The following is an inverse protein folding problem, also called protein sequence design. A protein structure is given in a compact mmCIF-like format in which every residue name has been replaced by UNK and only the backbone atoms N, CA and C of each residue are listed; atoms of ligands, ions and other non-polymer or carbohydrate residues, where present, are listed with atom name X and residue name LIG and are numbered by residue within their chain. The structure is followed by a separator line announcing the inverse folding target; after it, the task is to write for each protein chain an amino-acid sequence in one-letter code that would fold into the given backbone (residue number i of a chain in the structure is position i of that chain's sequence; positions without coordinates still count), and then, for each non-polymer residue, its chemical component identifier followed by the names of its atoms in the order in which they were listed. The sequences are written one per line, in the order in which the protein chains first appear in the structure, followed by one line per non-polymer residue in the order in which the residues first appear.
data_IF_629203924011
#
_entry.id   IF_629203924011
#
_cell.length_a   1.000
_cell.length_b   1.000
_cell.length_c   1.000
_cell.angle_alpha   90.00
_cell.angle_beta   90.00
_cell.angle_gamma   90.00
#
_symmetry.space_group_name_H-M   'P 1'
#
loop_
_entity.id
_entity.type
_entity.pdbx_description
1 polymer ?
#
# COMPACT_ATOMS: atom_id res chain seq x y z
N UNK A 1 -4.64 6.61 38.24
CA UNK A 1 -3.48 6.86 37.87
C UNK A 1 -2.51 5.56 36.86
N UNK A 2 -3.19 4.79 35.99
CA UNK A 2 -2.16 4.04 34.84
C UNK A 2 -1.86 4.56 33.88
N UNK A 3 -1.12 5.53 33.53
CA UNK A 3 -0.52 5.91 31.63
C UNK A 3 -0.19 4.56 30.85
N UNK A 4 -0.84 4.41 30.05
CA UNK A 4 -0.75 3.80 29.13
C UNK A 4 0.69 4.66 28.51
N UNK A 5 2.24 3.98 28.84
CA UNK A 5 3.18 4.50 28.14
C UNK A 5 2.97 4.18 26.87
N UNK A 6 3.09 4.98 25.55
CA UNK A 6 3.06 4.66 24.23
C UNK A 6 4.34 4.20 23.95
N UNK A 7 4.35 3.00 22.71
CA UNK A 7 5.94 2.56 22.57
C UNK A 7 6.54 3.20 21.85
N UNK A 8 5.90 4.53 21.38
CA UNK A 8 6.17 5.12 20.09
C UNK A 8 7.68 6.17 20.90
N UNK A 9 8.78 5.95 20.61
CA UNK A 9 10.08 6.36 21.75
C UNK A 9 9.54 8.27 20.95
N UNK A 10 9.45 8.80 22.19
CA UNK A 10 10.13 10.56 21.87
C UNK A 10 8.12 11.34 20.87
N UNK A 11 7.19 10.24 21.11
CA UNK A 11 5.71 10.76 20.53
C UNK A 11 5.13 11.32 21.88
N UNK A 12 5.22 12.74 22.54
CA UNK A 12 4.47 12.86 23.62
C UNK A 12 3.17 13.73 23.18
N UNK A 13 2.22 13.06 23.36
CA UNK A 13 0.95 13.43 22.72
C UNK A 13 -0.20 14.53 23.65
N UNK A 14 -0.09 15.71 22.74
CA UNK A 14 -0.40 16.63 23.49
C UNK A 14 -2.14 17.12 23.13
N UNK A 15 -3.24 16.79 24.26
CA UNK A 15 -4.14 16.86 23.76
C UNK A 15 -4.80 18.41 22.77
N UNK A 16 -4.29 19.36 23.24
CA UNK A 16 -3.94 20.31 22.72
C UNK A 16 -3.69 20.73 21.00
N UNK A 17 -2.76 19.90 20.75
CA UNK A 17 -1.42 20.53 19.46
C UNK A 17 -1.12 18.68 19.27
N UNK A 18 -1.86 17.81 18.61
CA UNK A 18 -1.39 17.25 17.81
C UNK A 18 -0.49 17.38 16.54
N UNK A 19 0.65 16.71 16.46
CA UNK A 19 1.35 16.99 15.28
C UNK A 19 1.49 15.87 14.88
N UNK A 20 1.03 15.91 13.36
CA UNK A 20 1.19 14.71 12.41
C UNK A 20 2.39 14.67 11.22
N UNK A 21 2.97 15.36 11.58
CA UNK A 21 4.42 14.90 11.09
C UNK A 21 5.56 14.09 12.31
N UNK A 22 5.20 14.85 13.23
CA UNK A 22 6.22 14.40 14.04
C UNK A 22 5.38 12.86 14.49
N UNK A 23 4.20 12.27 14.59
CA UNK A 23 3.45 11.63 14.49
C UNK A 23 3.88 10.22 13.38
N UNK A 24 4.04 10.63 12.25
CA UNK A 24 4.13 10.10 11.20
C UNK A 24 5.91 9.93 11.06
N UNK A 25 6.92 10.55 11.69
CA UNK A 25 8.04 10.40 11.91
C UNK A 25 8.44 9.29 13.11
N UNK A 26 7.86 9.25 13.82
CA UNK A 26 7.73 8.52 14.80
C UNK A 26 7.07 7.01 14.56
N UNK A 27 5.80 7.04 13.55
CA UNK A 27 5.24 6.11 13.16
C UNK A 27 6.20 4.72 12.21
N UNK A 28 6.64 5.80 11.11
CA UNK A 28 8.17 5.17 10.29
C UNK A 28 9.17 4.85 11.01
N UNK A 29 9.34 5.21 12.00
CA UNK A 29 10.81 4.97 12.52
C UNK A 29 10.02 3.11 13.55
N UNK A 30 8.75 3.24 13.85
CA UNK A 30 8.64 1.80 14.69
C UNK A 30 8.07 0.95 13.33
N UNK A 31 7.76 1.37 12.42
CA UNK A 31 7.45 0.48 11.25
C UNK A 31 8.55 0.10 10.55
N UNK A 32 9.89 1.03 10.46
CA UNK A 32 10.75 0.31 9.65
C UNK A 32 11.98 -0.41 9.82
N UNK A 33 11.73 -1.52 11.14
CA UNK A 33 12.72 -2.52 11.57
C UNK A 33 11.71 -4.24 10.84
N UNK A 34 10.52 -3.38 10.40
CA UNK A 34 9.68 -4.72 9.91
C UNK A 34 9.49 -4.22 8.46
N UNK A 35 10.43 -3.54 7.43
CA UNK A 35 10.12 -3.23 5.98
C UNK A 35 9.18 -2.85 5.62
N UNK A 36 8.38 -1.85 6.94
CA UNK A 36 7.23 -0.99 6.37
C UNK A 36 7.68 -0.07 6.98
N UNK A 37 6.85 1.18 6.17
CA UNK A 37 6.48 2.62 5.87
C UNK A 37 5.40 3.11 6.13
N UNK A 38 5.11 5.12 6.35
CA UNK A 38 3.95 4.91 6.37
C UNK A 38 3.86 6.17 5.01
N UNK A 39 2.66 6.59 4.64
CA UNK A 39 2.68 7.37 4.08
C UNK A 39 2.54 8.94 4.44
N UNK A 40 2.81 10.32 4.13
CA UNK A 40 2.10 11.63 4.95
C UNK A 40 0.81 11.27 5.39
N UNK A 41 0.97 12.27 6.00
CA UNK A 41 -0.28 12.71 7.16
C UNK A 41 -1.33 13.03 5.63
N UNK A 42 -2.88 12.73 5.70
CA UNK A 42 -3.75 13.46 5.20
C UNK A 42 -5.43 13.27 5.99
N UNK A 43 -6.07 14.30 5.71
CA UNK A 43 -7.34 14.13 6.22
C UNK A 43 -8.76 13.25 5.79
N UNK A 44 -9.29 12.56 6.05
CA UNK A 44 -10.03 11.97 5.93
C UNK A 44 -11.27 12.37 4.92
N UNK A 45 -11.44 13.61 5.20
CA UNK A 45 -12.52 14.92 4.10
C UNK A 45 -12.04 14.71 2.78
N UNK A 46 -10.38 14.96 2.81
CA UNK A 46 -9.56 14.77 1.26
C UNK A 46 -10.02 13.43 0.36
N UNK A 47 -9.77 12.29 1.25
CA UNK A 47 -10.31 10.93 0.63
C UNK A 47 -11.78 10.95 0.32
N UNK A 48 -11.81 11.23 1.16
CA UNK A 48 -13.78 11.13 1.08
C UNK A 48 -14.35 11.95 0.30
N UNK A 49 -13.63 13.00 -0.50
CA UNK A 49 -13.82 14.09 -1.19
C UNK A 49 -13.96 13.46 -2.50
N UNK A 50 -12.48 13.02 -2.74
CA UNK A 50 -12.15 12.51 -4.04
C UNK A 50 -12.99 11.00 -4.25
N UNK A 51 -13.78 10.29 -3.24
CA UNK A 51 -14.47 9.38 -3.54
C UNK A 51 -15.68 9.67 -3.87
N UNK A 52 -16.27 10.46 -3.27
CA UNK A 52 -17.54 11.17 -3.51
C UNK A 52 -17.66 11.95 -5.36
N UNK A 53 -16.40 11.83 -5.80
CA UNK A 53 -16.28 12.04 -7.08
C UNK A 53 -16.34 11.22 -8.02
N UNK A 54 -15.26 9.93 -7.26
CA UNK A 54 -14.59 8.98 -8.58
C UNK A 54 -15.65 7.60 -8.34
N UNK A 55 -16.91 7.23 -7.37
CA UNK A 55 -16.88 6.33 -6.84
C UNK A 55 -18.34 5.98 -6.28
N UNK A 56 -19.09 7.12 -6.21
CA UNK A 56 -20.79 7.84 -6.02
C UNK A 56 -20.59 7.39 -3.94
N UNK A 57 -19.62 7.83 -3.44
CA UNK A 57 -18.95 7.97 -2.20
C UNK A 57 -19.32 6.78 -1.23
N UNK A 58 -18.93 5.94 -2.72
CA UNK A 58 -18.28 4.26 -2.15
C UNK A 58 -17.32 4.01 -1.39
N UNK A 59 -17.07 2.98 -0.48
CA UNK A 59 -15.69 3.19 0.15
C UNK A 59 -15.07 4.32 1.11
N UNK A 60 -15.90 5.03 1.87
CA UNK A 60 -15.32 6.12 2.37
C UNK A 60 -14.96 5.84 3.77
N UNK A 61 -13.90 6.51 4.28
CA UNK A 61 -13.34 6.30 5.47
C UNK A 61 -14.58 7.13 6.84
N UNK A 62 -14.85 6.21 7.97
CA UNK A 62 -15.50 6.76 8.89
C UNK A 62 -14.87 7.47 9.96
N UNK A 63 -15.09 8.60 10.16
CA UNK A 63 -14.87 9.82 10.76
C UNK A 63 -15.07 11.52 10.63
N UNK A 64 -14.33 12.13 11.34
CA UNK A 64 -14.47 13.35 11.31
C UNK A 64 -13.91 13.76 10.00
N UNK A 65 -14.43 14.61 9.19
CA UNK A 65 -13.40 15.08 8.06
C UNK A 65 -11.78 15.49 8.11
N UNK A 66 -11.68 16.27 9.02
CA UNK A 66 -10.88 16.73 9.99
C UNK A 66 -9.42 15.93 10.69
N UNK A 67 -9.92 14.50 10.89
CA UNK A 67 -9.22 13.75 11.18
C UNK A 67 -8.35 13.17 10.77
N UNK A 68 -6.83 12.90 10.99
CA UNK A 68 -5.45 12.76 10.61
C UNK A 68 -5.98 11.10 10.20
N UNK A 69 -5.14 10.38 8.98
CA UNK A 69 -5.26 9.36 8.65
C UNK A 69 -3.93 9.02 7.92
N UNK A 70 -3.05 7.81 8.18
CA UNK A 70 -2.10 7.34 7.53
C UNK A 70 -2.39 5.72 6.79
N UNK A 71 -1.64 5.87 5.70
CA UNK A 71 -1.34 4.08 4.88
C UNK A 71 0.15 4.01 5.63
N UNK A 72 -0.05 2.86 5.07
CA UNK A 72 1.33 1.63 6.06
C UNK A 72 1.37 0.92 4.66
N UNK A 73 2.57 0.57 4.36
CA UNK A 73 2.95 0.26 2.67
C UNK A 73 4.37 -0.84 3.02
N UNK A 74 4.18 -1.99 2.53
CA UNK A 74 5.48 -2.62 2.87
C UNK A 74 6.39 -2.33 1.64
N UNK A 75 7.87 -2.54 1.84
CA UNK A 75 8.95 -2.33 0.76
C UNK A 75 9.49 -3.27 0.73
N UNK A 76 10.65 -3.55 -0.08
CA UNK A 76 11.66 -4.54 -0.44
C UNK A 76 12.56 -5.01 1.04
N UNK A 77 12.35 -6.19 1.35
CA UNK A 77 12.84 -6.81 2.62
C UNK A 77 11.20 -7.37 3.27
N UNK A 78 10.57 -7.22 2.94
CA UNK A 78 9.47 -7.77 3.77
C UNK A 78 8.81 -9.41 3.87
N UNK A 79 9.50 -9.81 3.04
CA UNK A 79 9.33 -11.68 2.78
C UNK A 79 10.29 -11.97 3.83
N UNK A 80 11.50 -11.34 4.87
CA UNK A 80 12.09 -11.90 5.94
C UNK A 80 11.31 -11.81 6.89
N UNK A 81 10.59 -10.53 7.15
CA UNK A 81 9.62 -10.76 7.91
C UNK A 81 8.31 -11.45 8.29
N UNK A 82 7.85 -11.94 6.83
CA UNK A 82 6.61 -12.98 6.94
C UNK A 82 7.31 -13.96 7.10
N UNK A 83 8.87 -14.47 6.52
CA UNK A 83 9.35 -15.87 7.11
C UNK A 83 9.64 -15.97 8.55
N UNK A 84 10.12 -15.09 9.08
CA UNK A 84 10.32 -14.86 10.77
C UNK A 84 9.08 -14.97 11.77
N UNK A 85 8.15 -14.84 10.84
CA UNK A 85 6.66 -14.62 11.48
C UNK A 85 6.10 -16.13 11.58
N UNK A 86 6.66 -16.77 10.64
CA UNK A 86 5.85 -18.11 9.75
C UNK A 86 6.78 -18.71 10.94
N UNK A 87 7.89 -19.11 10.68
CA UNK A 87 9.17 -19.70 11.74
C UNK A 87 8.58 -19.81 13.11
N UNK A 88 7.89 -18.45 14.02
CA UNK A 88 7.63 -18.16 15.32
C UNK A 88 6.37 -19.03 15.46
N UNK A 89 4.83 -19.04 14.61
CA UNK A 89 3.70 -19.35 14.56
C UNK A 89 3.49 -20.86 14.16
N UNK A 90 4.35 -21.12 13.18
CA UNK A 90 3.73 -22.57 12.46
C UNK A 90 2.60 -22.59 12.21
N UNK A 91 1.61 -21.76 11.37
CA UNK A 91 0.41 -22.60 11.86
C UNK A 91 0.15 -24.23 10.76
N UNK A 92 -1.08 -24.56 11.18
CA UNK A 92 -1.19 -26.02 10.59
C UNK A 92 -2.12 -25.74 9.64
N UNK A 93 -2.99 -24.80 9.58
CA UNK A 93 -4.10 -24.69 8.73
C UNK A 93 -4.45 -22.88 7.85
N UNK A 94 -5.03 -22.69 7.23
CA UNK A 94 -5.56 -20.80 7.32
C UNK A 94 -4.16 -20.50 6.32
N UNK A 95 -4.47 -19.07 6.61
CA UNK A 95 -3.73 -18.26 5.08
C UNK A 95 -2.20 -18.17 6.34
N UNK A 96 -1.05 -18.20 5.39
CA UNK A 96 0.17 -18.22 6.02
C UNK A 96 0.84 -16.62 6.31
N UNK A 97 0.40 -15.72 5.47
CA UNK A 97 0.72 -14.36 5.58
C UNK A 97 0.19 -13.77 6.74
N UNK A 98 0.19 -13.98 8.13
CA UNK A 98 -0.38 -13.46 8.54
C UNK A 98 0.85 -11.94 9.61
N UNK A 99 1.63 -12.20 8.90
CA UNK A 99 2.51 -11.30 9.64
C UNK A 99 1.88 -9.86 9.61
N UNK A 100 1.16 -9.22 8.66
CA UNK A 100 1.11 -8.23 8.78
C UNK A 100 -0.42 -8.10 9.48
N UNK A 101 -1.21 -8.69 10.22
CA UNK A 101 -2.22 -8.97 11.02
C UNK A 101 -1.98 -8.66 12.37
N UNK A 102 -0.80 -9.44 12.79
CA UNK A 102 0.41 -9.87 14.10
C UNK A 102 0.88 -8.22 14.50
N UNK A 103 1.47 -7.42 12.87
CA UNK A 103 1.96 -5.89 13.26
C UNK A 103 0.96 -5.48 13.98
N UNK A 104 0.10 -5.66 12.90
CA UNK A 104 -1.14 -4.41 13.12
C UNK A 104 -1.73 -4.62 14.92
N UNK A 105 -1.59 -5.49 15.11
CA UNK A 105 -2.29 -6.39 16.40
C UNK A 105 -1.32 -5.73 17.49
N UNK A 106 0.05 -5.68 17.36
CA UNK A 106 0.79 -4.84 18.50
C UNK A 106 0.65 -3.22 18.00
N UNK A 107 0.80 -2.54 16.73
CA UNK A 107 0.59 -1.19 16.58
C UNK A 107 -0.75 -1.42 17.38
N UNK A 108 -1.75 -1.46 17.41
CA UNK A 108 -2.99 -1.08 18.18
C UNK A 108 -2.93 -1.23 19.78
N UNK A 109 -1.91 -1.87 19.84
CA UNK A 109 -1.37 -1.83 21.78
C UNK A 109 -0.32 -0.43 21.64
N UNK A 110 0.32 -0.23 20.94
CA UNK A 110 1.49 0.70 21.00
C UNK A 110 0.78 1.51 20.59
N UNK A 111 -0.36 2.16 20.27
CA UNK A 111 -0.91 3.70 19.91
C UNK A 111 -1.51 4.16 20.98
N UNK A 112 -1.37 5.75 21.22
CA UNK A 112 -2.12 6.22 22.63
C UNK A 112 -3.45 5.96 21.95
N UNK A 113 -4.07 5.52 22.99
CA UNK A 113 -5.92 5.27 23.81
C UNK A 113 -6.34 6.71 23.04
N UNK A 114 -5.83 7.51 23.76
CA UNK A 114 -6.37 9.16 23.61
C UNK A 114 -6.42 9.25 22.01
N UNK A 115 -5.79 8.80 21.13
CA UNK A 115 -5.75 8.95 19.44
C UNK A 115 -7.71 8.24 18.76
N UNK A 116 -7.94 7.52 20.18
CA UNK A 116 -8.69 6.45 19.34
C UNK A 116 -8.94 5.94 17.81
N UNK A 117 -7.76 5.40 17.87
CA UNK A 117 -7.07 5.32 16.76
C UNK A 117 -7.88 3.60 15.86
N UNK A 118 -8.09 3.95 14.59
CA UNK A 118 -8.62 2.37 14.45
C UNK A 118 -7.72 2.18 12.85
N UNK A 119 -7.38 0.54 13.02
CA UNK A 119 -5.92 0.17 12.33
C UNK A 119 -7.13 -0.52 11.48
N UNK A 120 -7.11 -0.59 9.98
CA UNK A 120 -7.32 -1.59 9.22
C UNK A 120 -6.89 -2.11 8.03
N UNK A 121 -6.85 -3.52 8.23
CA UNK A 121 -5.58 -4.90 6.91
C UNK A 121 -6.51 -4.31 5.66
N UNK A 122 -5.88 -3.67 4.62
CA UNK A 122 -6.75 -2.94 3.27
C UNK A 122 -6.49 -4.54 2.75
N UNK A 123 -5.62 -5.65 3.13
CA UNK A 123 -5.70 -7.08 1.92
C UNK A 123 -7.25 -7.67 2.36
N UNK A 124 -7.56 -7.61 3.74
CA UNK A 124 -8.90 -8.24 4.44
C UNK A 124 -9.87 -7.84 3.60
N UNK A 125 -10.80 -8.87 4.33
CA UNK A 125 -12.20 -7.85 4.15
C UNK A 125 -12.82 -6.76 4.52
N UNK A 126 -14.52 -6.60 4.16
CA UNK A 126 -15.15 -5.38 4.38
C UNK A 126 -14.01 -4.33 5.48
N UNK A 127 -14.54 -3.02 5.58
CA UNK A 127 -14.18 -2.17 4.72
C UNK A 127 -12.85 -2.44 3.70
N UNK A 128 -13.24 -2.45 2.00
CA UNK A 128 -12.44 -2.01 1.54
C UNK A 128 -11.91 -0.52 0.92
N UNK A 129 -10.94 -0.10 1.16
CA UNK A 129 -10.39 0.97 0.63
C UNK A 129 -9.66 0.93 -0.63
N UNK A 130 -10.14 2.39 -1.31
CA UNK A 130 -9.89 2.80 -2.53
C UNK A 130 -8.00 3.34 -2.46
N UNK A 131 -6.90 1.95 -2.31
CA UNK A 131 -5.61 2.84 -1.87
C UNK A 131 -4.65 3.55 -2.54
N UNK A 132 -5.21 3.63 -4.61
CA UNK A 132 -4.59 4.45 -5.08
C UNK A 132 -5.55 5.92 -4.85
N UNK A 133 -6.46 5.86 -3.99
CA UNK A 133 -6.70 7.74 -4.20
C UNK A 133 -5.95 7.97 -3.07
N UNK A 134 -5.57 7.40 -2.32
CA UNK A 134 -4.72 7.22 -0.47
C UNK A 134 -3.77 7.91 -1.09
N UNK A 135 -3.18 7.34 -1.68
CA UNK A 135 -1.69 7.95 -2.63
C UNK A 135 -1.93 9.12 -3.10
N UNK A 136 -2.09 9.14 -3.61
CA UNK A 136 -2.82 10.44 -4.59
C UNK A 136 -3.03 11.59 -3.57
N UNK A 137 -3.91 11.75 -2.82
CA UNK A 137 -4.72 13.00 -1.67
C UNK A 137 -3.43 13.35 -0.92
N UNK A 138 -2.72 11.99 -0.39
CA UNK A 138 -1.30 12.28 0.66
C UNK A 138 -0.01 12.61 -0.58
N UNK A 139 -0.30 12.81 -1.54
CA UNK A 139 0.99 12.76 -2.48
C UNK A 139 2.29 12.13 -2.03
N UNK A 140 1.88 10.65 -1.74
CA UNK A 140 2.93 9.03 -1.32
C UNK A 140 3.40 8.79 -2.86
N UNK A 141 2.54 8.85 -3.62
CA UNK A 141 2.85 7.81 -5.11
C UNK A 141 2.06 8.72 -5.75
N UNK A 142 2.74 8.71 -7.84
CA UNK A 142 1.86 9.01 -8.33
C UNK A 142 0.59 8.55 -8.80
N UNK A 143 -0.82 8.78 -9.08
CA UNK A 143 -1.53 7.82 -9.64
C UNK A 143 -1.62 7.80 -10.81
N UNK A 144 -1.46 6.85 -11.83
CA UNK A 144 -1.33 6.70 -13.21
C UNK A 144 -2.60 6.39 -13.30
N UNK A 145 -3.35 6.96 -14.30
CA UNK A 145 -4.94 6.37 -15.17
C UNK A 145 -4.48 7.07 -16.60
N UNK A 146 -4.99 6.34 -17.37
CA UNK A 146 -5.10 6.73 -18.91
C UNK A 146 -5.37 8.07 -19.77
N UNK A 147 -6.88 8.28 -18.86
CA UNK A 147 -6.98 9.84 -18.84
C UNK A 147 -6.06 11.06 -18.59
N UNK A 148 -5.69 10.56 -17.78
CA UNK A 148 -4.06 11.57 -17.04
C UNK A 148 -2.87 11.62 -18.04
N UNK A 149 -3.00 10.75 -19.25
CA UNK A 149 -1.49 10.58 -20.37
C UNK A 149 -1.92 12.10 -20.87
N UNK A 150 -0.67 13.06 -21.00
CA UNK A 150 -0.58 14.13 -21.89
C UNK A 150 -0.05 13.52 -23.50
N UNK A 151 -0.38 13.79 -24.40
CA UNK A 151 0.40 14.34 -25.85
C UNK A 151 -1.28 13.75 -26.52
N UNK A 152 -0.48 14.51 -28.30
CA UNK A 152 -1.66 14.86 -28.85
C UNK A 152 -1.98 13.38 -29.68
N UNK A 153 -1.44 12.00 -29.87
CA UNK A 153 -1.38 10.72 -29.41
C UNK A 153 -2.25 9.92 -28.34
N UNK A 154 -2.78 10.63 -27.52
CA UNK A 154 -3.18 9.50 -26.00
C UNK A 154 -4.33 8.88 -26.83
N UNK A 155 -5.41 9.44 -27.22
CA UNK A 155 -6.71 8.98 -27.86
C UNK A 155 -6.22 7.58 -28.66
N UNK A 156 -4.99 7.51 -29.35
CA UNK A 156 -4.56 6.89 -30.86
C UNK A 156 -4.20 5.65 -29.70
N UNK A 157 -3.64 6.06 -28.43
CA UNK A 157 -3.01 5.19 -27.90
C UNK A 157 -3.44 4.23 -26.80
N UNK A 158 -4.63 5.12 -26.14
CA UNK A 158 -5.18 4.50 -25.35
C UNK A 158 -6.04 3.55 -25.95
N UNK A 159 -7.01 3.50 -26.86
CA UNK A 159 -7.45 3.04 -28.21
C UNK A 159 -6.71 1.82 -28.38
N UNK A 160 -5.48 1.69 -29.02
CA UNK A 160 -4.50 0.84 -29.14
C UNK A 160 -4.56 -0.48 -27.94
N UNK A 161 -3.98 0.03 -27.00
CA UNK A 161 -3.83 -0.02 -25.54
C UNK A 161 -5.45 -1.43 -25.13
N UNK A 162 -6.81 -0.58 -25.41
CA UNK A 162 -7.94 -1.06 -24.92
C UNK A 162 -8.17 -2.31 -26.04
N UNK A 163 -7.75 -2.39 -27.55
CA UNK A 163 -7.79 -2.89 -28.11
C UNK A 163 -7.03 -4.28 -28.28
N UNK A 164 -5.82 -4.08 -27.79
CA UNK A 164 -4.76 -5.27 -27.29
C UNK A 164 -4.98 -6.11 -26.22
N UNK A 165 -6.21 -5.12 -25.07
CA UNK A 165 -5.96 -5.70 -23.38
C UNK A 165 -7.65 -6.12 -24.00
N UNK A 166 -8.38 -6.24 -25.02
CA UNK A 166 -9.71 -6.71 -25.75
C UNK A 166 -9.48 -8.49 -26.09
N UNK A 167 -8.24 -8.24 -26.58
CA UNK A 167 -7.36 -9.15 -27.75
C UNK A 167 -6.98 -10.38 -26.86
N UNK A 168 -6.42 -10.14 -25.39
CA UNK A 168 -5.16 -10.81 -24.62
C UNK A 168 -5.86 -11.29 -23.44
N UNK A 169 -6.69 -10.20 -22.69
CA UNK A 169 -7.65 -11.11 -21.54
C UNK A 169 -8.28 -12.01 -21.48
N UNK A 170 -8.20 -13.00 -20.72
CA UNK A 170 -9.23 -14.57 -20.57
C UNK A 170 -10.55 -13.96 -20.48
N UNK A 171 -11.46 -14.57 -20.76
CA UNK A 171 -12.82 -14.39 -20.84
C UNK A 171 -13.56 -14.56 -19.11
N UNK A 172 -12.51 -15.97 -19.24
CA UNK A 172 -12.82 -16.49 -18.00
C UNK A 172 -12.68 -15.88 -16.60
N UNK A 173 -11.42 -15.41 -16.41
CA UNK A 173 -10.85 -14.12 -15.10
C UNK A 173 -11.55 -12.72 -15.67
N UNK A 174 -11.56 -12.26 -16.32
CA UNK A 174 -11.98 -11.06 -16.66
C UNK A 174 -13.41 -10.86 -17.63
N UNK A 175 -14.40 -11.56 -17.41
CA UNK A 175 -16.06 -11.47 -18.10
C UNK A 175 -16.10 -11.49 -19.50
N UNK A 176 -16.80 -11.43 -20.17
CA UNK A 176 -17.40 -11.57 -21.38
C UNK A 176 -17.38 -9.96 -21.98
N UNK A 177 -17.87 -9.27 -21.36
CA UNK A 177 -18.18 -7.83 -21.39
C UNK A 177 -16.63 -7.22 -22.23
N UNK A 178 -16.97 -6.18 -23.24
CA UNK A 178 -16.35 -5.69 -23.91
C UNK A 178 -15.48 -4.75 -22.83
N UNK A 179 -16.42 -3.78 -22.48
CA UNK A 179 -16.39 -2.88 -21.81
C UNK A 179 -15.71 -2.81 -20.63
N UNK A 180 -15.47 -4.20 -19.90
CA UNK A 180 -14.31 -4.47 -18.72
C UNK A 180 -13.03 -5.39 -19.05
N UNK A 181 -13.10 -6.05 -20.65
CA UNK A 181 -12.07 -6.64 -20.96
C UNK A 181 -11.23 -5.06 -21.48
N UNK A 182 -11.61 -4.27 -22.15
CA UNK A 182 -10.82 -2.84 -22.78
C UNK A 182 -10.79 -2.44 -21.37
N UNK A 183 -11.00 -2.20 -20.27
CA UNK A 183 -10.66 -1.14 -19.16
C UNK A 183 -9.33 -1.58 -18.99
N UNK A 184 -8.38 -0.35 -19.20
CA UNK A 184 -6.90 -0.05 -18.71
C UNK A 184 -7.50 0.56 -17.09
N UNK A 185 -6.63 -0.56 -15.89
CA UNK A 185 -6.62 -0.36 -15.02
C UNK A 185 -5.26 0.95 -14.42
N UNK A 186 -6.10 1.61 -13.97
CA UNK A 186 -4.75 2.59 -12.82
C UNK A 186 -3.53 1.64 -12.12
N UNK A 187 -2.59 2.41 -11.75
CA UNK A 187 -1.61 2.33 -10.83
C UNK A 187 -1.02 3.34 -10.13
N UNK A 188 -0.56 3.07 -8.95
CA UNK A 188 0.32 3.87 -8.38
C UNK A 188 1.95 3.57 -8.36
N UNK A 189 2.61 4.48 -8.64
CA UNK A 189 4.44 4.34 -8.20
C UNK A 189 4.89 5.33 -7.70
N UNK A 190 5.78 4.48 -6.70
CA UNK A 190 6.21 5.58 -5.80
C UNK A 190 7.06 5.84 -6.10
N UNK A 191 8.00 7.12 -6.17
CA UNK A 191 8.96 7.82 -6.15
C UNK A 191 10.50 7.41 -5.72
N UNK A 192 10.41 6.61 -4.67
CA UNK A 192 11.34 5.69 -3.85
C UNK A 192 11.36 4.40 -4.32
N UNK A 193 10.58 3.72 -4.63
CA UNK A 193 10.01 2.38 -5.10
C UNK A 193 9.72 1.45 -6.61
N UNK A 194 9.22 2.67 -6.98
CA UNK A 194 8.72 2.14 -8.37
C UNK A 194 7.32 1.81 -7.65
N UNK A 195 7.19 0.65 -8.65
CA UNK A 195 6.07 0.07 -8.56
C UNK A 195 6.69 -0.93 -7.18
N UNK A 196 7.54 -0.99 -6.80
CA UNK A 196 8.18 -2.33 -5.67
C UNK A 196 7.62 -2.14 -4.14
N UNK A 197 6.63 -1.67 -3.79
CA UNK A 197 5.69 -1.89 -2.67
C UNK A 197 4.56 -1.91 -2.80
N UNK A 198 3.71 -2.39 -1.70
CA UNK A 198 2.40 -2.20 -1.43
C UNK A 198 1.77 -1.87 -0.82
N UNK A 199 0.80 -1.41 -0.33
CA UNK A 199 -0.27 -0.93 0.53
C UNK A 199 -0.60 -1.97 1.59
N UNK A 200 -0.94 -2.02 2.88
CA UNK A 200 -0.84 -2.90 3.66
C UNK A 200 -1.89 -2.60 5.01
N UNK A 201 -2.01 -1.32 5.08
CA UNK A 201 -2.80 -0.87 6.30
C UNK A 201 -3.55 0.60 6.41
N UNK A 202 -4.39 0.60 7.08
CA UNK A 202 -5.21 2.65 7.34
C UNK A 202 -5.15 2.83 8.66
N UNK A 203 -4.58 3.65 9.06
CA UNK A 203 -4.78 3.85 10.48
C UNK A 203 -5.49 5.22 10.21
N UNK A 204 -6.67 5.40 11.25
CA UNK A 204 -7.26 5.96 11.18
C UNK A 204 -7.46 6.77 12.82
N UNK A 205 -6.92 7.89 12.91
CA UNK A 205 -6.71 8.45 14.42
C UNK A 205 -8.14 9.67 14.67
N UNK A 206 -8.95 8.76 14.88
CA UNK A 206 -10.75 9.65 15.30
C UNK A 206 -10.44 11.11 15.79
N UNK A 207 -9.80 10.81 17.35
CA UNK A 207 -9.35 11.94 18.03
C UNK A 207 -8.54 12.87 17.84
N UNK A 208 -7.61 12.56 16.63
CA UNK A 208 -5.97 13.77 15.94
C UNK A 208 -7.03 14.65 15.16
N UNK A 209 -7.61 15.58 15.11
CA UNK A 209 -7.85 16.29 14.26
C UNK A 209 -6.90 17.43 13.87
N UNK A 210 -6.55 18.17 12.61
CA UNK A 210 -5.90 19.19 12.19
C UNK A 210 -6.13 19.80 10.92
N UNK A 211 -7.50 20.46 11.22
CA UNK A 211 -7.97 20.82 10.16
C UNK A 211 -7.37 22.26 8.98
N UNK A 212 -6.04 22.61 9.99
CA UNK A 212 -4.88 23.57 8.74
C UNK A 212 -3.92 22.74 8.28
N UNK A 213 -4.17 21.06 8.37
CA UNK A 213 -3.02 20.18 7.86
C UNK A 213 -3.19 21.16 5.91
N UNK A 214 -2.34 21.30 5.57
CA UNK A 214 -1.97 21.49 4.23
C UNK A 214 -2.30 20.35 3.13
N UNK A 215 -3.19 20.23 2.42
CA UNK A 215 -3.22 19.54 1.27
C UNK A 215 -1.97 19.55 0.39
N UNK A 216 -1.29 18.70 0.15
CA UNK A 216 -0.15 18.49 -1.05
C UNK A 216 -1.28 18.43 -2.39
N UNK A 217 -0.20 19.43 -3.30
CA UNK A 217 -0.68 18.50 -4.58
C UNK A 217 -0.16 17.21 -5.18
N UNK A 218 -0.79 16.13 -5.73
CA UNK A 218 -0.91 15.18 -6.50
C UNK A 218 0.66 15.29 -6.76
N UNK A 219 1.31 14.36 -6.65
CA UNK A 219 2.62 13.83 -7.22
C UNK A 219 2.51 13.58 -9.04
N UNK A 220 3.74 14.44 -9.32
CA UNK A 220 3.83 14.00 -11.49
C UNK A 220 5.18 14.34 -11.30
N UNK A 221 5.58 13.23 -11.60
CA UNK A 221 7.07 12.69 -11.96
C UNK A 221 7.85 12.10 -13.00
N UNK A 222 6.64 11.26 -13.04
CA UNK A 222 6.90 10.53 -14.56
C UNK A 222 6.37 11.47 -15.68
N UNK A 223 7.27 10.91 -16.45
CA UNK A 223 7.48 11.33 -18.29
C UNK A 223 6.38 10.45 -18.93
N UNK A 224 5.70 11.31 -19.61
CA UNK A 224 4.44 11.12 -20.57
C UNK A 224 4.66 9.44 -20.99
N UNK A 225 6.27 9.14 -21.65
CA UNK A 225 6.41 7.88 -22.03
C UNK A 225 6.41 6.64 -21.39
N UNK A 226 7.13 7.26 -19.80
CA UNK A 226 6.77 6.18 -18.93
C UNK A 226 5.88 5.75 -18.04
N UNK A 227 4.93 6.81 -18.29
CA UNK A 227 3.80 6.54 -18.10
C UNK A 227 2.67 5.84 -18.98
N UNK A 228 3.00 5.92 -20.21
CA UNK A 228 2.05 4.87 -21.49
C UNK A 228 2.98 3.65 -20.86
N UNK A 229 3.97 3.70 -21.36
CA UNK A 229 4.83 2.07 -21.05
C UNK A 229 4.31 1.22 -19.33
N UNK A 230 4.56 2.36 -18.76
CA UNK A 230 4.30 1.46 -16.84
C UNK A 230 2.67 0.87 -17.24
N UNK A 231 1.72 1.59 -17.78
CA UNK A 231 0.37 1.66 -17.77
C UNK A 231 -0.09 0.12 -18.46
N UNK A 232 0.62 0.51 -20.14
CA UNK A 232 0.55 -0.89 -20.77
C UNK A 232 1.81 -2.00 -20.26
N UNK A 233 2.74 -2.25 -19.71
CA UNK A 233 3.08 -3.38 -19.01
C UNK A 233 2.32 -3.89 -17.47
N UNK A 234 1.90 -2.71 -16.90
CA UNK A 234 0.27 -3.19 -16.05
C UNK A 234 -0.55 -4.24 -16.10
N UNK A 235 -1.03 -3.42 -17.47
CA UNK A 235 -2.47 -3.89 -18.18
C UNK A 235 -2.25 -5.32 -18.51
N UNK A 236 -0.87 -5.69 -19.75
CA UNK A 236 -0.99 -7.03 -19.88
C UNK A 236 0.33 -7.65 -19.87
N UNK A 237 1.09 -7.32 -19.09
CA UNK A 237 1.57 -8.36 -18.23
C UNK A 237 2.43 -7.95 -17.19
N UNK A 238 1.37 -7.69 -15.76
CA UNK A 238 1.80 -7.45 -14.76
C UNK A 238 2.52 -8.69 -13.84
N UNK A 239 2.20 -9.90 -14.51
CA UNK A 239 3.34 -10.97 -13.64
C UNK A 239 5.02 -10.77 -13.70
N UNK A 240 5.25 -10.01 -14.92
CA UNK A 240 6.12 -10.15 -15.31
C UNK A 240 7.46 -8.90 -14.49
N UNK A 241 6.40 -7.64 -13.71
CA UNK A 241 6.61 -7.18 -12.88
C UNK A 241 7.29 -6.04 -13.30
N UNK A 242 7.91 -5.59 -14.56
CA UNK A 242 8.70 -5.03 -15.74
C UNK A 242 8.16 -3.24 -15.14
N UNK A 243 7.03 -3.28 -15.31
CA UNK A 243 6.12 -2.21 -15.00
C UNK A 243 6.37 -1.59 -13.62
N UNK A 244 6.69 -2.34 -12.66
CA UNK A 244 7.48 -1.81 -11.58
C UNK A 244 8.69 -0.90 -11.01
N UNK A 245 9.74 -1.21 -12.24
CA UNK A 245 11.01 -0.27 -12.94
C UNK A 245 10.70 0.95 -13.20
N UNK A 246 10.97 1.98 -13.07
CA UNK A 246 10.90 3.71 -13.10
C UNK A 246 11.88 3.66 -14.47
N UNK A 247 11.86 4.85 -14.97
CA UNK A 247 13.51 4.83 -16.20
C UNK A 247 14.43 4.46 -15.30
N UNK A 248 15.51 4.44 -16.41
CA UNK A 248 16.68 4.19 -16.20
C UNK A 248 17.26 5.42 -15.39
N UNK A 249 17.31 6.62 -15.57
CA UNK A 249 16.91 7.59 -14.96
C UNK A 249 17.01 8.30 -13.75
N UNK A 250 16.16 7.39 -13.00
CA UNK A 250 15.47 7.34 -11.96
C UNK A 250 14.87 6.08 -11.24
N UNK A 251 16.35 5.06 -10.68
CA UNK A 251 15.73 3.39 -10.60
C UNK A 251 15.15 3.24 -9.18
N UNK A 252 14.37 2.39 -9.26
CA UNK A 252 14.09 2.24 -8.04
C UNK A 252 15.27 2.18 -6.63
N UNK A 253 15.18 2.78 -5.56
CA UNK A 253 16.33 2.63 -4.40
C UNK A 253 16.67 0.94 -4.04
N UNK A 254 15.37 0.12 -4.41
CA UNK A 254 15.39 -1.24 -3.84
C UNK A 254 14.50 -2.03 -4.84
N UNK A 255 15.05 -3.18 -5.27
CA UNK A 255 13.86 -4.11 -5.88
C UNK A 255 13.43 -5.40 -4.71
N UNK A 256 12.36 -6.39 -5.15
CA UNK A 256 12.37 -7.91 -4.47
C UNK A 256 13.10 -8.14 -4.48
N UNK A 257 14.21 -8.76 -3.43
CA UNK A 257 14.77 -10.04 -3.94
C UNK A 257 14.55 -11.27 -5.42
N UNK A 258 14.98 -11.79 -5.72
CA UNK A 258 14.66 -13.05 -6.64
C UNK A 258 13.09 -14.13 -6.08
N UNK A 259 13.89 -14.31 -4.37
CA UNK A 259 13.02 -15.02 -3.53
C UNK A 259 11.45 -14.14 -3.23
N UNK A 260 11.48 -12.70 -3.14
CA UNK A 260 10.53 -12.20 -2.85
C UNK A 260 9.64 -12.23 -3.94
N UNK A 261 10.31 -11.92 -5.34
CA UNK A 261 9.48 -11.73 -6.72
C UNK A 261 8.58 -13.07 -6.82
N UNK A 262 9.42 -14.72 -6.52
CA UNK A 262 8.97 -15.82 -6.72
C UNK A 262 7.51 -15.82 -5.21
N UNK A 263 7.93 -15.24 -4.23
CA UNK A 263 6.79 -15.58 -3.29
C UNK A 263 5.35 -14.94 -3.71
N UNK A 264 5.92 -13.61 -4.02
CA UNK A 264 4.97 -12.76 -4.00
C UNK A 264 3.74 -12.53 -5.37
N UNK A 265 4.86 -13.11 -6.33
CA UNK A 265 3.91 -13.29 -7.83
C UNK A 265 3.48 -14.97 -7.72
N UNK A 266 3.87 -15.87 -6.63
CA UNK A 266 3.08 -17.08 -7.02
C UNK A 266 1.92 -17.04 -5.89
N UNK A 267 1.03 -17.15 -7.28
CA UNK A 267 -0.65 -16.75 -7.00
C UNK A 267 -0.91 -18.70 -5.86
N UNK A 268 -0.57 -19.79 -5.86
CA UNK A 268 -1.00 -21.26 -5.15
C UNK A 268 -0.62 -20.79 -4.08
N UNK A 269 -1.17 -20.74 -2.88
CA UNK A 269 -1.12 -20.85 -0.74
C UNK A 269 -0.24 -21.85 -1.21
N UNK A 270 -0.15 -23.29 -1.18
CA UNK A 270 0.38 -24.30 -1.04
C UNK A 270 1.91 -24.00 -1.14
N UNK A 271 2.35 -23.27 -2.67
CA UNK A 271 3.52 -23.42 -2.67
C UNK A 271 4.06 -22.47 -1.95
N UNK A 272 3.26 -21.38 -1.48
CA UNK A 272 3.46 -20.03 -1.13
C UNK A 272 3.70 -20.40 0.83
N UNK A 273 2.98 -21.71 0.75
CA UNK A 273 3.37 -22.63 2.26
C UNK A 273 4.51 -22.94 2.15
N UNK A 274 4.68 -24.02 1.28
CA UNK A 274 5.95 -24.99 1.39
C UNK A 274 7.42 -24.06 1.38
N UNK A 275 7.28 -22.91 0.93
CA UNK A 275 8.27 -21.97 0.32
C UNK A 275 8.78 -21.36 2.40
N UNK A 276 7.53 -21.41 2.94
CA UNK A 276 7.69 -20.72 4.35
C UNK A 276 8.44 -21.61 4.83
N UNK A 277 8.21 -23.12 4.60
CA UNK A 277 8.18 -24.21 5.80
C UNK A 277 9.39 -24.81 5.37
N UNK A 278 10.22 -24.71 4.25
CA UNK A 278 11.66 -24.58 3.77
C UNK A 278 12.50 -23.33 4.21
N UNK A 279 11.85 -22.76 4.13
CA UNK A 279 12.64 -21.01 4.94
C UNK A 279 12.84 -21.65 6.37
N UNK A 280 12.18 -21.83 6.71
CA UNK A 280 11.52 -21.77 8.59
C UNK A 280 12.65 -23.32 9.19
N UNK A 281 12.64 -24.24 8.09
CA UNK A 281 13.65 -25.30 8.50
C UNK A 281 15.38 -25.19 8.52
N UNK A 282 15.34 -24.21 7.20
CA UNK A 282 16.78 -24.06 7.83
C UNK A 282 17.08 -22.49 8.51
N UNK A 283 16.87 -22.45 9.25
CA UNK A 283 16.80 -21.25 10.19
C UNK A 283 17.36 -21.74 11.66
N UNK A 284 18.70 -21.30 11.66
CA UNK A 284 19.82 -22.12 12.78
C UNK A 284 18.93 -21.61 14.26
N UNK A 285 18.15 -19.99 14.54
CA UNK A 285 17.53 -20.09 15.50
C UNK A 285 16.24 -18.52 14.82
N UNK A 286 15.21 -18.92 15.39
CA UNK A 286 14.08 -18.11 15.26
C UNK A 286 14.58 -16.78 15.67
N UNK A 287 14.10 -15.33 14.86
CA UNK A 287 14.76 -14.43 15.66
C UNK A 287 13.51 -13.77 16.45
N UNK A 288 13.78 -12.89 17.45
CA UNK A 288 12.37 -12.11 18.11
C UNK A 288 11.28 -11.58 17.26
N UNK A 289 10.21 -11.18 17.66
CA UNK A 289 9.55 -10.63 16.34
C UNK A 289 10.50 -8.95 16.44
N UNK A 290 10.04 -7.93 15.13
CA UNK A 290 11.11 -7.30 15.01
C UNK A 290 10.48 -5.90 15.28
N UNK A 291 9.36 -5.54 15.60
CA UNK A 291 8.53 -4.26 16.56
C UNK A 291 9.15 -4.12 17.53
N UNK A 292 9.27 -3.00 18.49
CA UNK A 292 9.59 -2.24 19.13
C UNK A 292 8.79 -2.58 20.70
#
# INVERSE_FOLDING_TARGET
MGGSQSTFQGFHFKEDAFDAEEFQKALSAWLTPMCLDCSRPFLIGWYNQARGTTADGTQQIQGPDDAVAYAIYSVPGYLDVVIEHYARERPSTGFIDGATDAILAQLRQALPAELEAEVVNTDAGPPYYHVQTIGNVCAEDEHLEAKDVDGDDRDDWQEDLSDQLEETRDPKMWGTESEMRRKIFGVNVHPIWGGWYSYRALIVLRKATQASLPQPKPLAFLATEDKKRILAEYNLRHQLCLWRDLADSHPPEKRYSPEEFFFFTETSPDKRRRFLEMKAAHMKAVPPPRWP
#
